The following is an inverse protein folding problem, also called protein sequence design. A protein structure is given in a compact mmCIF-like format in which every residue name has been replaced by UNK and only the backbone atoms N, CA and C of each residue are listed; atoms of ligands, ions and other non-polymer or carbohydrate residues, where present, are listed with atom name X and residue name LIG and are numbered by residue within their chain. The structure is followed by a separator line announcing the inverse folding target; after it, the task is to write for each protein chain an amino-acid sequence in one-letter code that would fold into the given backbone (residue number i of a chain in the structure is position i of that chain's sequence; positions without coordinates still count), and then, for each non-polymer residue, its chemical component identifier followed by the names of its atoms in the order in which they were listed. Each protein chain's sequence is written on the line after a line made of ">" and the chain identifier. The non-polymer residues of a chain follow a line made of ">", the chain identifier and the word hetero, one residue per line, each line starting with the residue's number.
data_IF_096738518636
#
_entry.id   IF_096738518636
#
_cell.length_a   1.000
_cell.length_b   1.000
_cell.length_c   1.000
_cell.angle_alpha   90.00
_cell.angle_beta   90.00
_cell.angle_gamma   90.00
#
_symmetry.space_group_name_H-M   'P 1'
#
loop_
_entity.id
_entity.type
_entity.pdbx_description
1 polymer ?
#
# COMPACT_ATOMS: atom_id res chain seq x y z
N UNK A 1 17.43 -8.12 6.80
CA UNK A 1 16.62 -7.81 5.92
C UNK A 1 17.48 -7.03 4.39
N UNK A 2 17.86 -7.83 3.43
CA UNK A 2 18.03 -7.44 2.61
C UNK A 2 17.85 -6.19 2.44
N UNK A 3 19.09 -5.57 0.85
CA UNK A 3 18.93 -4.12 0.32
C UNK A 3 18.15 -3.70 -0.34
N UNK A 4 17.33 -4.92 -1.05
CA UNK A 4 16.71 -5.29 -1.79
C UNK A 4 14.96 -5.20 -1.32
N UNK A 5 15.11 -5.81 -0.74
CA UNK A 5 13.90 -6.36 0.49
C UNK A 5 13.47 -4.83 0.95
N UNK A 6 14.09 -4.10 1.83
CA UNK A 6 14.20 -2.87 2.11
C UNK A 6 13.55 -1.52 1.40
N UNK A 7 14.41 -1.72 0.32
CA UNK A 7 14.51 -1.18 -1.35
C UNK A 7 12.31 -1.17 -1.36
N UNK A 8 12.14 -2.36 -1.97
CA UNK A 8 10.66 -2.76 -2.27
C UNK A 8 10.07 -2.76 -1.18
N UNK A 9 9.98 -2.59 0.59
CA UNK A 9 9.43 -2.01 1.31
C UNK A 9 9.34 -0.71 1.74
N UNK A 10 9.95 0.02 1.05
CA UNK A 10 10.23 1.64 1.01
C UNK A 10 9.62 2.19 0.24
N UNK A 11 9.29 1.64 -1.35
CA UNK A 11 8.77 1.74 -2.59
C UNK A 11 7.01 1.48 -2.63
N UNK A 12 6.81 0.45 -1.73
CA UNK A 12 5.62 0.24 -1.58
C UNK A 12 5.37 0.79 -0.62
N UNK A 13 5.13 1.13 0.71
CA UNK A 13 4.94 2.31 1.87
C UNK A 13 4.60 3.60 1.00
N UNK A 14 5.92 4.28 0.17
CA UNK A 14 5.51 5.69 -0.54
C UNK A 14 4.40 5.45 -1.50
N UNK A 15 4.21 4.69 -2.15
CA UNK A 15 3.04 4.40 -3.62
C UNK A 15 1.94 4.14 -2.55
N UNK A 16 1.77 3.91 -1.64
CA UNK A 16 0.43 3.64 -0.76
C UNK A 16 0.07 5.04 0.24
N UNK A 17 0.91 5.51 0.43
CA UNK A 17 0.67 6.72 0.85
C UNK A 17 0.19 7.94 0.16
N UNK A 18 0.52 7.92 -1.58
CA UNK A 18 -0.19 8.70 -2.00
C UNK A 18 -1.20 7.89 -2.43
N UNK A 19 -1.55 6.86 -2.32
CA UNK A 19 -3.09 6.37 -2.69
C UNK A 19 -3.92 6.86 -1.95
N UNK A 20 -3.49 6.60 -0.58
CA UNK A 20 -3.92 6.55 0.30
C UNK A 20 -4.12 8.32 0.76
N UNK A 21 -3.59 9.51 0.41
CA UNK A 21 -4.19 10.76 -0.24
C UNK A 21 -4.89 11.17 -0.93
N UNK A 22 -5.25 9.74 -1.99
CA UNK A 22 -5.93 10.39 -3.72
C UNK A 22 -7.34 9.68 -2.72
N UNK A 23 -7.37 8.45 -2.14
CA UNK A 23 -8.71 7.86 -1.28
C UNK A 23 -8.96 9.49 -0.31
N UNK A 24 -8.41 9.59 0.49
CA UNK A 24 -8.95 10.63 1.54
C UNK A 24 -9.44 12.10 0.50
N UNK A 25 -8.69 12.48 -0.47
CA UNK A 25 -9.29 13.99 -1.33
C UNK A 25 -10.28 13.29 -2.37
N UNK A 26 -10.78 12.27 -1.97
CA UNK A 26 -12.04 11.34 -3.16
C UNK A 26 -11.53 11.39 -4.42
N UNK A 27 -9.85 11.53 -4.73
CA UNK A 27 -10.13 11.85 -6.26
C UNK A 27 -10.05 9.89 -6.99
N UNK A 28 -10.29 8.75 -5.98
CA UNK A 28 -10.36 7.76 -6.05
C UNK A 28 -11.48 7.28 -4.82
N UNK A 29 -11.94 6.04 -5.01
CA UNK A 29 -12.97 5.62 -4.60
C UNK A 29 -12.44 4.30 -3.78
N UNK A 30 -12.47 3.60 -2.82
CA UNK A 30 -12.67 2.28 -2.08
C UNK A 30 -12.04 1.35 -2.88
N UNK A 31 -12.71 1.49 -3.58
CA UNK A 31 -12.62 -0.13 -4.76
C UNK A 31 -11.40 -0.17 -5.45
N UNK A 32 -11.15 1.06 -5.93
CA UNK A 32 -9.89 1.22 -6.65
C UNK A 32 -8.78 1.61 -6.35
N UNK A 33 -8.65 2.04 -4.31
CA UNK A 33 -7.40 1.70 -3.74
C UNK A 33 -6.89 0.57 -3.52
N UNK A 34 -8.13 -0.36 -3.45
CA UNK A 34 -7.85 -1.72 -3.20
C UNK A 34 -7.36 -2.64 -4.23
N UNK A 35 -7.64 -2.01 -5.67
CA UNK A 35 -7.17 -2.34 -7.08
C UNK A 35 -5.25 -2.29 -7.12
N UNK A 36 -5.29 -0.55 -6.35
CA UNK A 36 -3.86 -0.47 -6.33
C UNK A 36 -3.17 -1.21 -5.03
N UNK A 37 -4.04 -1.33 -4.16
CA UNK A 37 -3.02 -1.99 -2.76
C UNK A 37 -2.52 -3.82 -3.51
N UNK A 38 -3.49 -4.32 -4.17
CA UNK A 38 -3.80 -5.46 -5.17
C UNK A 38 -2.04 -5.72 -6.22
N UNK A 39 -2.51 -4.63 -6.68
CA UNK A 39 -1.30 -4.50 -7.91
C UNK A 39 0.27 -4.25 -6.95
N UNK A 40 0.53 -3.42 -5.93
CA UNK A 40 1.46 -2.75 -5.15
C UNK A 40 1.98 -4.16 -4.65
N UNK A 41 1.10 -5.30 -4.16
CA UNK A 41 1.20 -5.96 -3.29
C UNK A 41 2.20 -7.32 -4.26
N UNK A 42 1.52 -7.59 -5.06
CA UNK A 42 2.38 -8.38 -5.88
C UNK A 42 3.50 -7.67 -7.00
N UNK A 43 3.29 -6.24 -7.38
CA UNK A 43 4.90 -5.83 -8.15
C UNK A 43 6.06 -5.88 -6.85
N UNK A 44 5.61 -5.77 -5.13
CA UNK A 44 6.54 -5.18 -4.80
C UNK A 44 7.20 -6.10 -3.88
N UNK A 45 6.30 -7.12 -3.70
CA UNK A 45 6.34 -8.33 -2.65
C UNK A 45 6.60 -7.82 -0.74
N UNK A 46 6.26 -6.75 -0.49
CA UNK A 46 6.19 -5.81 0.76
C UNK A 46 6.45 -7.13 2.01
N UNK A 47 7.20 -7.12 2.42
CA UNK A 47 7.21 -7.99 3.73
C UNK A 47 6.10 -7.71 5.23
N UNK A 48 6.38 -6.62 5.44
CA UNK A 48 5.32 -6.11 5.67
C UNK A 48 3.76 -5.76 5.52
N UNK A 49 3.80 -5.51 3.93
CA UNK A 49 2.59 -4.57 3.12
C UNK A 49 0.86 -5.53 3.49
N UNK A 50 1.12 -6.81 4.32
CA UNK A 50 -0.40 -7.18 4.82
C UNK A 50 -0.83 -7.20 6.33
N UNK A 51 0.31 -6.66 6.99
CA UNK A 51 -0.17 -6.37 8.63
C UNK A 51 -0.83 -5.12 8.48
N UNK A 52 -0.36 -4.49 7.86
CA UNK A 52 -1.39 -3.03 7.53
C UNK A 52 -2.52 -2.71 6.59
N UNK A 53 -2.52 -3.79 6.00
CA UNK A 53 -4.04 -3.59 4.71
C UNK A 53 -5.09 -4.33 5.63
N UNK A 54 -4.50 -5.29 6.67
CA UNK A 54 -5.73 -5.88 7.38
C UNK A 54 -6.23 -5.09 8.47
N UNK A 55 -5.32 -4.12 9.02
CA UNK A 55 -5.62 -3.23 10.15
C UNK A 55 -6.85 -1.80 9.67
N UNK A 56 -7.63 -2.69 9.49
CA UNK A 56 -9.35 -1.74 9.27
C UNK A 56 -9.08 -0.81 10.56
N UNK A 57 -8.90 -0.03 10.35
CA UNK A 57 -8.80 1.31 11.77
C UNK A 57 -9.95 1.66 11.77
N UNK A 58 -10.84 0.79 12.82
CA UNK A 58 -11.86 1.65 13.69
C UNK A 58 -11.45 2.06 14.58
N UNK A 59 -11.77 3.52 13.84
CA UNK A 59 -11.73 4.51 14.79
C UNK A 59 -13.45 5.40 14.87
#
# INVERSE_FOLDING_TARGET
>A
MSEEMFNAEKLYRATMAIAKSMLTKGLIIFDEYNIIDTKMLDKYRPIFGTLLSQTSLTL
#
